data_IF_945155041617
#
_entry.id   IF_945155041617
#
_cell.length_a   1.000
_cell.length_b   1.000
_cell.length_c   1.000
_cell.angle_alpha   90.00
_cell.angle_beta   90.00
_cell.angle_gamma   90.00
#
_symmetry.space_group_name_H-M   'P 1'
#
loop_
_entity.id
_entity.type
_entity.pdbx_description
1 polymer ?
#
# COMPACT_ATOMS: atom_id res chain seq x y z
N UNK A 1 -0.41 20.90 -19.24
CA UNK A 1 0.13 19.26 -18.31
C UNK A 1 0.93 19.08 -18.49
N UNK A 2 1.70 19.16 -17.55
CA UNK A 2 3.23 18.92 -17.93
C UNK A 2 3.73 18.02 -18.35
N UNK A 3 4.40 17.31 -19.50
CA UNK A 3 4.63 16.19 -20.28
C UNK A 3 5.52 15.09 -18.88
N UNK A 4 5.01 14.38 -18.73
CA UNK A 4 6.31 13.24 -18.02
C UNK A 4 7.52 13.02 -18.79
N UNK A 5 8.75 13.37 -17.95
CA UNK A 5 9.96 13.03 -17.93
C UNK A 5 10.23 11.70 -18.68
N UNK A 6 11.20 11.48 -19.65
CA UNK A 6 11.13 10.71 -20.53
C UNK A 6 12.71 9.72 -20.21
N UNK A 7 12.84 8.94 -19.15
CA UNK A 7 14.18 8.38 -18.32
C UNK A 7 14.16 7.02 -18.20
N UNK A 8 15.61 6.62 -19.25
CA UNK A 8 16.23 5.79 -19.06
C UNK A 8 16.71 5.59 -17.39
N UNK A 9 15.71 4.63 -16.71
CA UNK A 9 16.17 4.38 -15.26
C UNK A 9 17.18 3.29 -15.34
N UNK A 10 17.07 2.04 -16.23
CA UNK A 10 18.48 1.21 -16.18
C UNK A 10 19.98 1.85 -16.26
N UNK A 11 20.16 3.24 -16.79
CA UNK A 11 21.12 3.99 -17.33
C UNK A 11 21.03 4.91 -15.70
N UNK A 12 20.18 5.33 -15.79
CA UNK A 12 19.93 6.58 -14.27
C UNK A 12 20.24 5.43 -12.97
N UNK A 13 19.95 4.52 -12.81
CA UNK A 13 20.23 3.27 -11.36
C UNK A 13 21.68 3.13 -11.05
N UNK A 14 22.41 2.72 -12.51
CA UNK A 14 23.72 2.18 -12.41
C UNK A 14 24.60 3.89 -11.91
N UNK A 15 24.10 4.76 -12.37
CA UNK A 15 24.94 6.22 -11.75
C UNK A 15 24.51 6.09 -10.44
N UNK A 16 23.33 5.95 -9.71
CA UNK A 16 23.12 6.57 -8.19
C UNK A 16 23.08 5.12 -7.15
N UNK A 17 24.22 4.04 -8.19
CA UNK A 17 24.24 3.16 -7.08
C UNK A 17 26.32 3.38 -6.90
N UNK A 18 26.91 3.99 -7.91
CA UNK A 18 28.13 4.73 -7.87
C UNK A 18 28.40 5.21 -6.77
N UNK A 19 26.85 6.18 -6.73
CA UNK A 19 27.28 7.36 -5.29
C UNK A 19 27.49 6.98 -4.34
N UNK A 20 27.59 5.59 -3.78
CA UNK A 20 27.07 5.23 -2.11
C UNK A 20 26.11 5.77 -1.38
N UNK A 21 26.37 6.58 -0.16
CA UNK A 21 25.65 6.69 0.88
C UNK A 21 25.08 8.16 0.75
N UNK A 22 23.95 8.68 0.08
CA UNK A 22 23.51 9.64 -0.24
C UNK A 22 22.75 10.46 1.18
N UNK A 23 22.88 11.54 1.77
CA UNK A 23 22.62 12.28 2.54
C UNK A 23 20.92 12.32 2.03
N UNK A 24 20.00 12.26 3.15
CA UNK A 24 18.46 12.42 3.05
C UNK A 24 18.39 13.99 3.19
N UNK A 25 17.36 14.04 1.66
CA UNK A 25 16.77 15.45 1.20
C UNK A 25 15.69 16.33 2.43
N UNK A 26 14.81 15.33 3.25
CA UNK A 26 13.79 15.35 4.08
C UNK A 26 13.96 14.27 5.29
N UNK A 27 13.70 14.70 6.12
CA UNK A 27 13.30 14.64 7.71
C UNK A 27 12.62 13.39 7.23
N UNK A 28 12.83 12.12 8.18
CA UNK A 28 11.19 11.43 8.42
C UNK A 28 11.22 10.42 7.21
N UNK A 29 10.28 9.82 7.10
CA UNK A 29 9.60 8.20 5.82
C UNK A 29 9.99 8.77 4.91
N UNK A 30 9.49 9.68 4.35
CA UNK A 30 8.99 10.03 3.13
C UNK A 30 10.77 10.90 2.51
N UNK A 31 11.50 10.89 3.40
CA UNK A 31 12.89 11.31 2.84
C UNK A 31 13.31 10.10 1.72
N UNK A 32 13.30 8.87 1.48
CA UNK A 32 14.15 7.74 0.90
C UNK A 32 12.99 8.38 -0.36
N UNK A 33 12.09 8.55 -0.70
CA UNK A 33 11.45 9.05 -1.81
C UNK A 33 11.78 9.84 -2.45
N UNK A 34 11.47 11.27 -1.65
CA UNK A 34 11.91 12.42 -1.85
C UNK A 34 13.73 12.67 -2.60
N UNK A 35 14.38 11.90 -1.95
CA UNK A 35 16.01 11.62 -2.43
C UNK A 35 16.08 11.46 -3.47
N UNK A 36 15.28 10.03 -4.01
CA UNK A 36 15.24 9.03 -5.08
C UNK A 36 14.77 10.53 -6.33
N UNK A 37 13.68 10.73 -6.31
CA UNK A 37 12.97 11.47 -6.95
C UNK A 37 13.82 12.37 -8.09
N UNK A 38 14.58 13.17 -6.58
CA UNK A 38 15.47 14.17 -7.37
C UNK A 38 17.01 14.13 -7.69
N UNK A 39 17.30 12.60 -7.49
CA UNK A 39 18.51 11.88 -8.11
C UNK A 39 17.67 11.57 -9.31
N UNK A 40 16.55 11.31 -9.64
CA UNK A 40 16.05 10.75 -10.95
C UNK A 40 15.82 12.16 -11.30
N UNK A 41 15.48 13.17 -11.22
CA UNK A 41 15.18 14.38 -11.58
C UNK A 41 13.75 14.18 -11.93
N UNK A 42 12.94 14.25 -10.81
CA UNK A 42 11.53 13.71 -11.72
C UNK A 42 10.75 14.96 -10.49
N UNK A 43 10.15 16.56 -10.78
CA UNK A 43 9.65 17.11 -10.43
C UNK A 43 9.25 16.98 -9.76
N UNK A 44 8.42 17.52 -8.74
CA UNK A 44 7.50 17.40 -8.06
C UNK A 44 5.84 17.96 -8.09
N UNK A 45 4.81 16.78 -8.55
CA UNK A 45 4.01 17.29 -9.46
C UNK A 45 2.79 16.47 -8.53
N UNK A 46 1.80 17.42 -8.67
CA UNK A 46 0.57 16.56 -7.73
C UNK A 46 -0.09 15.64 -8.80
N UNK A 47 0.51 15.28 -9.84
CA UNK A 47 -0.12 14.29 -10.45
C UNK A 47 0.42 12.60 -10.33
N UNK A 48 -0.40 11.79 -10.82
CA UNK A 48 0.12 10.26 -10.65
C UNK A 48 0.97 9.95 -11.98
N UNK A 49 1.45 9.18 -11.18
CA UNK A 49 2.89 8.46 -12.05
C UNK A 49 4.00 9.24 -12.23
N UNK A 50 5.40 8.62 -12.75
CA UNK A 50 6.46 9.81 -12.20
C UNK A 50 7.59 10.05 -13.29
N UNK A 51 7.41 9.37 -14.39
CA UNK A 51 8.19 9.33 -15.57
C UNK A 51 7.74 8.03 -16.97
N UNK A 52 8.42 7.97 -17.76
CA UNK A 52 8.37 7.19 -19.26
C UNK A 52 9.70 6.66 -19.19
N UNK A 53 9.30 5.49 -19.96
CA UNK A 53 10.23 4.37 -20.39
C UNK A 53 9.87 3.71 -21.67
N UNK A 54 10.42 3.94 -23.16
CA UNK A 54 9.95 3.02 -24.20
C UNK A 54 8.47 3.06 -23.93
N UNK A 55 7.64 4.21 -24.15
CA UNK A 55 6.27 4.30 -24.49
C UNK A 55 5.90 3.89 -22.86
N UNK A 56 6.06 3.32 -21.93
CA UNK A 56 5.46 2.93 -20.90
C UNK A 56 4.98 3.93 -19.43
N UNK A 57 4.28 3.86 -19.00
CA UNK A 57 4.01 5.19 -17.80
C UNK A 57 4.53 4.08 -16.59
N UNK A 58 5.62 5.01 -15.90
CA UNK A 58 6.16 4.20 -14.28
C UNK A 58 5.95 5.08 -12.99
N UNK A 59 5.25 4.49 -12.58
CA UNK A 59 5.40 4.86 -11.17
C UNK A 59 6.66 4.45 -10.71
N UNK A 60 7.54 5.45 -9.78
CA UNK A 60 8.84 4.93 -8.78
C UNK A 60 8.35 4.75 -7.61
N UNK A 61 8.64 3.92 -6.52
CA UNK A 61 9.11 3.73 -5.07
C UNK A 61 10.45 3.17 -4.67
N UNK A 62 10.48 3.74 -3.43
CA UNK A 62 11.52 3.15 -2.61
C UNK A 62 10.92 2.55 -1.47
N UNK A 63 12.23 2.11 -0.99
CA UNK A 63 11.72 1.05 0.44
C UNK A 63 13.06 1.05 0.89
N UNK A 64 13.37 1.29 2.27
CA UNK A 64 14.83 0.63 2.98
C UNK A 64 14.52 -1.07 2.88
N UNK A 65 15.69 -1.50 2.99
CA UNK A 65 15.87 -2.71 2.87
C UNK A 65 15.63 -3.88 4.01
N UNK A 66 15.36 -2.97 4.96
CA UNK A 66 14.95 -3.59 6.20
C UNK A 66 13.43 -3.48 6.76
N UNK A 67 12.85 -3.06 5.54
CA UNK A 67 11.51 -2.45 5.93
C UNK A 67 10.38 -3.28 6.13
N UNK A 68 9.78 -4.02 6.92
CA UNK A 68 9.19 -4.82 7.27
C UNK A 68 7.52 -4.33 7.68
N UNK A 69 7.33 -2.69 7.82
CA UNK A 69 6.12 -2.11 7.94
C UNK A 69 5.19 -2.56 6.71
N UNK A 70 3.73 -2.36 7.17
CA UNK A 70 2.71 -2.74 6.66
C UNK A 70 2.25 -0.92 5.89
N UNK A 71 2.22 -0.84 4.83
CA UNK A 71 1.82 0.01 3.76
C UNK A 71 0.41 -0.36 3.78
N UNK A 72 -0.23 1.24 3.32
CA UNK A 72 -1.77 1.65 3.05
C UNK A 72 -1.60 1.12 1.17
N UNK A 73 -2.02 -0.29 0.76
CA UNK A 73 -2.27 -0.40 -0.27
C UNK A 73 -3.31 0.74 -0.60
N UNK A 74 -4.27 0.71 -0.58
CA UNK A 74 -6.19 1.34 0.00
C UNK A 74 -6.55 1.78 0.65
N UNK A 75 -6.99 3.35 0.43
CA UNK A 75 -8.26 3.23 1.68
C UNK A 75 -9.62 3.55 0.86
N UNK A 76 -10.17 2.47 1.21
CA UNK A 76 -11.74 2.68 0.70
C UNK A 76 -12.56 1.84 1.45
N UNK A 77 -13.46 2.77 1.86
CA UNK A 77 -14.72 2.08 2.65
C UNK A 77 -15.75 1.24 1.92
N UNK A 78 -16.30 0.13 2.72
CA UNK A 78 -16.70 -0.70 1.92
C UNK A 78 -18.51 -0.32 1.86
N UNK A 79 -19.22 -1.11 0.88
CA UNK A 79 -20.07 -0.91 0.74
C UNK A 79 -21.27 -1.63 2.06
N UNK A 80 -21.88 -0.71 2.81
CA UNK A 80 -22.17 -0.61 4.55
C UNK A 80 -23.57 -1.23 4.26
N UNK A 81 -23.37 -2.82 3.41
CA UNK A 81 -24.68 -3.52 3.50
C UNK A 81 -24.67 -5.25 4.12
N UNK A 82 -25.30 -5.47 4.91
CA UNK A 82 -26.56 -5.16 5.45
C UNK A 82 -26.70 -4.51 6.88
N UNK A 83 -24.78 -3.68 7.06
CA UNK A 83 -24.96 -3.32 8.31
C UNK A 83 -24.13 -2.07 7.96
N UNK A 84 -25.09 -0.69 8.39
CA UNK A 84 -24.07 0.66 8.75
C UNK A 84 -22.84 0.93 9.24
N UNK A 85 -21.66 1.35 9.23
CA UNK A 85 -20.35 1.39 9.36
C UNK A 85 -20.59 1.83 11.44
N UNK A 86 -21.94 2.45 11.45
CA UNK A 86 -22.51 2.42 13.20
C UNK A 86 -22.86 1.31 13.79
N UNK A 87 -23.38 0.72 12.96
CA UNK A 87 -24.06 -0.57 13.46
C UNK A 87 -23.19 -1.63 14.13
N UNK A 88 -22.35 -1.47 12.91
CA UNK A 88 -21.17 -2.33 13.15
C UNK A 88 -19.97 -2.26 14.17
N UNK A 89 -19.87 -0.59 14.37
CA UNK A 89 -19.09 -0.31 15.16
C UNK A 89 -20.00 -0.60 16.97
N UNK A 90 -21.00 -0.12 17.18
CA UNK A 90 -21.91 -0.37 18.06
C UNK A 90 -21.57 -1.76 18.69
N UNK A 91 -21.77 -3.21 17.44
CA UNK A 91 -22.22 -4.57 17.56
C UNK A 91 -21.30 -5.05 17.95
N UNK A 92 -20.00 -4.94 16.88
CA UNK A 92 -18.66 -5.15 17.34
C UNK A 92 -17.34 -4.37 17.91
N UNK A 93 -17.84 -3.43 17.96
CA UNK A 93 -16.75 -2.36 18.64
C UNK A 93 -16.10 -2.30 20.41
N UNK A 94 -15.81 -1.94 20.85
CA UNK A 94 -15.18 -1.79 22.14
C UNK A 94 -15.22 -0.08 22.25
N UNK A 95 -15.08 0.10 23.42
CA UNK A 95 -14.94 1.28 24.49
C UNK A 95 -13.80 1.61 24.09
N UNK A 96 -12.87 2.87 23.93
CA UNK A 96 -11.32 3.00 23.86
C UNK A 96 -11.42 3.38 24.76
N UNK A 97 -9.66 3.77 25.06
CA UNK A 97 -9.13 4.57 26.08
C UNK A 97 -10.00 5.67 26.49
N UNK A 98 -10.45 6.33 25.73
CA UNK A 98 -11.26 7.81 26.38
C UNK A 98 -12.72 7.90 25.97
N UNK A 99 -13.27 6.47 26.18
CA UNK A 99 -14.60 6.12 26.48
C UNK A 99 -15.20 6.20 25.05
N UNK A 100 -14.81 6.66 23.79
CA UNK A 100 -15.54 6.61 22.65
C UNK A 100 -15.19 4.79 22.26
N UNK A 101 -16.76 4.67 21.44
CA UNK A 101 -17.16 3.45 20.72
C UNK A 101 -16.09 3.31 19.84
N UNK A 102 -15.96 2.24 19.33
CA UNK A 102 -14.40 2.35 17.98
C UNK A 102 -14.61 0.93 17.89
N UNK A 103 -14.15 1.00 16.59
CA UNK A 103 -13.35 -0.40 15.77
C UNK A 103 -12.26 -0.15 15.47
N UNK A 104 -11.31 -0.54 16.25
CA UNK A 104 -10.08 -0.55 15.78
C UNK A 104 -9.02 -2.14 15.40
N UNK A 105 -9.53 -2.94 14.62
CA UNK A 105 -9.52 -3.95 14.19
C UNK A 105 -8.35 -4.54 12.97
N UNK A 106 -7.28 -5.55 12.83
CA UNK A 106 -6.90 -6.04 11.82
C UNK A 106 -7.74 -7.10 11.78
N UNK A 107 -7.94 -7.65 10.35
CA UNK A 107 -9.25 -8.45 9.78
C UNK A 107 -8.36 -9.28 8.56
N UNK A 108 -8.11 -10.87 8.61
CA UNK A 108 -7.54 -11.13 7.45
C UNK A 108 -8.52 -12.43 7.06
N UNK A 109 -8.24 -13.11 5.61
CA UNK A 109 -8.93 -14.15 5.30
C UNK A 109 -8.31 -15.58 5.82
N UNK A 110 -7.22 -16.03 6.52
CA UNK A 110 -7.19 -16.62 7.67
C UNK A 110 -8.43 -17.23 8.41
N UNK A 111 -8.08 -16.61 9.17
CA UNK A 111 -8.76 -17.08 10.62
C UNK A 111 -9.75 -15.54 11.33
N UNK A 112 -10.93 -16.02 11.92
CA UNK A 112 -11.56 -15.07 12.74
C UNK A 112 -10.73 -14.38 13.85
N UNK A 113 -10.62 -12.90 13.73
CA UNK A 113 -9.86 -12.24 15.18
C UNK A 113 -10.48 -12.65 16.40
N UNK A 114 -9.91 -11.38 17.11
CA UNK A 114 -11.00 -12.00 18.60
C UNK A 114 -12.09 -11.02 18.50
N UNK A 115 -12.73 -9.98 17.78
CA UNK A 115 -13.83 -9.81 17.08
C UNK A 115 -14.34 -10.39 16.51
N UNK A 116 -13.98 -11.91 16.16
CA UNK A 116 -15.14 -12.47 15.36
C UNK A 116 -14.93 -12.08 13.85
N UNK A 117 -14.38 -11.42 13.32
CA UNK A 117 -14.44 -10.68 12.57
C UNK A 117 -13.48 -11.41 11.24
N UNK A 118 -13.81 -11.91 9.82
CA UNK A 118 -12.39 -12.65 8.88
C UNK A 118 -13.41 -12.09 7.55
N UNK A 119 -11.98 -11.74 6.41
CA UNK A 119 -12.38 -11.76 5.38
C UNK A 119 -12.95 -12.53 4.72
N UNK A 120 -13.49 -12.91 3.76
CA UNK A 120 -14.02 -14.06 2.58
C UNK A 120 -14.30 -13.92 1.55
N UNK A 121 -13.79 -14.06 0.55
CA UNK A 121 -13.97 -14.12 -1.23
C UNK A 121 -14.94 -14.84 -1.81
N UNK A 122 -16.20 -14.05 -2.15
CA UNK A 122 -17.02 -14.29 -2.73
C UNK A 122 -17.06 -14.36 -4.17
N UNK A 123 -16.87 -15.57 -4.59
CA UNK A 123 -16.29 -15.43 -6.48
C UNK A 123 -17.39 -15.54 -7.10
N UNK A 124 -18.71 -15.95 -6.89
CA UNK A 124 -19.70 -15.95 -7.43
C UNK A 124 -20.14 -14.61 -7.40
N UNK A 125 -20.35 -13.32 -6.49
CA UNK A 125 -20.84 -11.81 -6.74
C UNK A 125 -19.26 -11.09 -6.94
N UNK A 126 -18.42 -11.59 -7.34
CA UNK A 126 -17.06 -10.89 -7.34
C UNK A 126 -16.73 -9.55 -5.90
N UNK A 127 -16.75 -10.36 -4.76
CA UNK A 127 -17.21 -9.20 -3.52
C UNK A 127 -15.63 -10.18 -2.43
N UNK A 128 -15.31 -9.42 -1.79
CA UNK A 128 -14.97 -9.58 -0.81
C UNK A 128 -16.08 -9.51 0.68
N UNK A 129 -16.52 -10.06 0.96
CA UNK A 129 -17.37 -9.90 2.11
C UNK A 129 -15.83 -9.53 3.38
N UNK A 130 -16.56 -9.07 4.66
CA UNK A 130 -16.56 -8.90 5.81
C UNK A 130 -17.57 -9.60 6.57
N UNK A 131 -17.46 -10.66 6.99
CA UNK A 131 -17.91 -12.06 7.76
C UNK A 131 -17.57 -11.39 9.54
N UNK A 132 -18.52 -11.93 10.36
CA UNK A 132 -18.94 -12.20 11.63
C UNK A 132 -19.34 -13.85 12.07
N UNK A 133 -18.39 -14.44 12.47
CA UNK A 133 -18.72 -15.77 12.85
C UNK A 133 -20.24 -16.08 13.21
N UNK A 134 -20.72 -15.38 13.84
CA UNK A 134 -22.11 -15.73 13.94
C UNK A 134 -23.34 -15.48 13.59
N UNK A 135 -22.94 -13.84 12.40
CA UNK A 135 -23.61 -12.78 12.01
C UNK A 135 -23.76 -13.44 10.39
N UNK A 136 -22.84 -13.93 9.58
CA UNK A 136 -22.62 -14.33 8.84
C UNK A 136 -21.88 -12.59 7.92
N UNK A 137 -22.18 -12.00 6.74
CA UNK A 137 -21.89 -11.08 5.91
C UNK A 137 -22.13 -9.40 6.68
N UNK A 138 -21.74 -8.66 7.18
CA UNK A 138 -21.70 -7.05 7.68
C UNK A 138 -21.40 -6.29 6.66
N UNK A 139 -20.19 -5.87 5.94
CA UNK A 139 -19.96 -5.33 4.44
C UNK A 139 -19.52 -5.83 3.75
N UNK A 140 -19.32 -5.65 2.41
CA UNK A 140 -18.15 -5.95 1.23
C UNK A 140 -17.52 -5.20 0.66
N UNK A 141 -16.55 -5.60 -0.26
CA UNK A 141 -16.11 -4.33 -1.28
C UNK A 141 -16.45 -5.11 -2.43
N UNK A 142 -16.52 -4.22 -3.36
CA UNK A 142 -16.77 -4.77 -5.21
C UNK A 142 -14.92 -5.01 -5.49
N UNK A 143 -14.61 -6.44 -5.63
CA UNK A 143 -12.97 -6.83 -5.89
C UNK A 143 -12.49 -5.73 -7.68
N UNK A 144 -13.53 -5.55 -8.68
CA UNK A 144 -13.40 -4.27 -9.72
C UNK A 144 -13.16 -3.08 -9.12
N UNK A 145 -13.93 -3.07 -8.38
CA UNK A 145 -13.21 -1.50 -7.57
C UNK A 145 -12.30 -1.26 -7.04
N UNK A 146 -12.32 -2.28 -6.20
CA UNK A 146 -11.02 -1.98 -5.44
C UNK A 146 -9.64 -2.08 -6.46
N UNK A 147 -9.43 -3.18 -7.55
CA UNK A 147 -8.33 -3.26 -8.48
C UNK A 147 -8.45 -1.90 -9.12
N UNK A 148 -9.30 -1.14 -9.54
CA UNK A 148 -9.21 -0.07 -10.37
C UNK A 148 -8.45 0.90 -9.31
N UNK A 149 -9.10 1.03 -8.67
CA UNK A 149 -8.40 2.05 -7.63
C UNK A 149 -6.92 1.71 -7.18
N UNK A 150 -6.28 0.55 -6.97
CA UNK A 150 -5.54 -0.14 -6.85
C UNK A 150 -4.02 0.32 -8.07
N UNK A 151 -5.12 0.04 -9.21
CA UNK A 151 -4.50 -0.03 -10.48
C UNK A 151 -4.00 1.57 -10.74
N UNK A 152 -4.91 2.61 -10.44
CA UNK A 152 -4.84 4.00 -10.22
C UNK A 152 -3.82 4.70 -9.51
N UNK A 153 -3.34 3.75 -8.29
CA UNK A 153 -1.82 4.77 -7.00
C UNK A 153 -1.02 3.45 -7.54
N UNK A 154 -0.71 2.28 -7.65
CA UNK A 154 0.60 2.05 -7.94
C UNK A 154 1.19 1.52 -9.70
N UNK A 155 -0.32 2.18 -10.45
CA UNK A 155 0.26 1.92 -12.33
C UNK A 155 0.18 0.61 -12.41
N UNK A 156 -0.13 0.10 -13.91
CA UNK A 156 0.25 -1.03 -14.38
C UNK A 156 2.05 -1.22 -14.47
N UNK A 157 2.81 -0.43 -14.33
CA UNK A 157 4.26 -0.15 -14.09
C UNK A 157 5.10 -0.05 -13.05
N UNK A 158 5.60 -0.35 -12.03
CA UNK A 158 6.31 0.29 -11.01
C UNK A 158 7.54 -0.44 -10.79
N UNK A 159 8.71 0.62 -10.92
CA UNK A 159 10.32 0.66 -10.42
C UNK A 159 10.01 0.91 -8.60
N UNK A 160 10.46 -0.13 -8.70
CA UNK A 160 10.83 -0.24 -7.00
C UNK A 160 12.35 -0.49 -6.29
N UNK A 161 12.60 0.35 -5.88
CA UNK A 161 14.66 0.58 -5.83
C UNK A 161 14.00 0.77 -4.47
N UNK A 162 15.50 -0.58 -3.55
CA UNK A 162 15.54 -0.44 -2.66
C UNK A 162 16.87 -0.05 -2.09
N UNK A 163 16.87 0.80 -0.94
CA UNK A 163 18.35 1.36 -0.24
C UNK A 163 18.82 1.00 1.15
N UNK A 164 20.10 0.27 1.29
CA UNK A 164 20.61 0.55 2.55
C UNK A 164 20.46 1.83 3.10
N UNK A 165 20.14 1.86 4.68
CA UNK A 165 19.93 3.14 5.60
C UNK A 165 21.22 2.78 6.29
N UNK A 166 21.75 4.29 6.53
CA UNK A 166 22.42 4.25 7.81
C UNK A 166 22.59 5.63 8.37
N UNK A 167 22.82 5.89 9.89
CA UNK A 167 22.69 7.83 10.25
C UNK A 167 23.98 8.03 10.74
N UNK A 168 24.46 9.55 9.95
CA UNK A 168 25.57 9.80 10.04
C UNK A 168 25.10 11.33 10.38
N UNK A 169 25.97 11.46 11.59
CA UNK A 169 26.07 12.72 12.53
C UNK A 169 24.47 13.72 12.69
N UNK A 170 23.12 12.17 13.09
CA UNK A 170 22.07 12.45 13.10
C UNK A 170 21.13 12.37 12.22
N UNK A 171 21.61 12.78 10.64
CA UNK A 171 20.94 12.70 9.44
C UNK A 171 21.01 11.05 8.74
N UNK A 172 19.68 10.95 8.41
CA UNK A 172 20.20 9.27 7.47
C UNK A 172 20.94 9.83 6.17
N UNK A 173 21.06 8.80 5.14
CA UNK A 173 21.52 8.45 4.66
C UNK A 173 21.41 7.04 3.57
N UNK A 174 21.33 7.71 2.58
CA UNK A 174 20.52 5.91 1.63
C UNK A 174 21.51 5.58 0.48
N UNK A 175 21.86 4.13 0.33
CA UNK A 175 22.43 3.63 -0.59
C UNK A 175 21.40 3.03 -1.19
N UNK A 176 21.13 3.00 -2.18
CA UNK A 176 20.01 2.52 -3.38
C UNK A 176 21.18 1.05 -3.69
N UNK A 177 20.61 0.35 -3.83
CA UNK A 177 21.51 -0.81 -4.05
C UNK A 177 20.17 -2.05 -4.70
N UNK A 178 19.11 -2.37 -4.53
CA UNK A 178 18.74 -3.17 -5.62
C UNK A 178 17.39 -2.60 -6.22
N UNK A 179 16.82 -3.04 -7.10
CA UNK A 179 15.68 -2.60 -8.08
C UNK A 179 15.09 -3.88 -8.82
N UNK A 180 13.78 -3.73 -8.92
CA UNK A 180 12.45 -4.58 -9.51
C UNK A 180 11.87 -3.70 -10.83
N UNK A 181 11.66 -3.63 -11.46
CA UNK A 181 10.20 -2.99 -12.72
C UNK A 181 9.82 -4.32 -12.50
N UNK A 182 8.24 -4.10 -11.93
CA UNK A 182 7.11 -4.52 -11.78
C UNK A 182 6.66 -4.48 -12.85
N UNK A 183 5.61 -5.12 -13.94
CA UNK A 183 4.68 -5.35 -14.56
C UNK A 183 3.60 -6.05 -14.61
N UNK A 184 2.10 -5.48 -14.92
CA UNK A 184 0.95 -6.43 -15.07
C UNK A 184 0.58 -7.04 -13.65
N UNK A 185 -0.24 -5.23 -13.05
CA UNK A 185 -0.69 -5.60 -11.57
C UNK A 185 -2.37 -6.85 -12.14
N UNK A 186 -1.59 -8.06 -10.95
CA UNK A 186 -2.55 -9.11 -10.96
C UNK A 186 -3.56 -9.46 -10.06
N UNK A 187 -4.75 -9.44 -10.57
CA UNK A 187 -6.64 -9.60 -9.50
C UNK A 187 -5.68 -10.88 -9.28
N UNK A 188 -5.39 -11.93 -9.32
CA UNK A 188 -5.13 -13.55 -9.33
C UNK A 188 -4.24 -13.14 -7.64
N UNK A 189 -3.14 -12.64 -8.18
CA UNK A 189 -1.86 -12.86 -7.31
C UNK A 189 -2.97 -11.49 -6.01
N UNK A 190 -3.33 -10.80 -6.16
CA UNK A 190 -4.17 -9.91 -4.95
C UNK A 190 -4.88 -10.53 -4.35
N UNK A 191 -5.28 -11.39 -4.56
CA UNK A 191 -6.55 -12.57 -4.27
C UNK A 191 -5.76 -13.69 -3.61
N UNK A 192 -4.83 -14.34 -4.34
CA UNK A 192 -4.13 -15.07 -3.24
C UNK A 192 -3.13 -14.62 -2.20
N UNK A 193 -2.42 -12.96 -2.08
CA UNK A 193 -2.45 -12.38 -1.25
C UNK A 193 -3.20 -12.44 -0.29
N UNK A 194 -4.25 -12.11 -0.46
CA UNK A 194 -5.44 -11.78 0.47
C UNK A 194 -6.05 -13.37 1.44
N UNK A 195 -6.19 -14.43 0.80
CA UNK A 195 -6.21 -15.55 1.24
C UNK A 195 -5.28 -16.42 2.01
N UNK A 196 -3.79 -15.69 2.07
CA UNK A 196 -2.62 -16.27 2.41
C UNK A 196 -2.56 -15.34 3.61
N UNK A 197 -3.59 -13.84 3.82
CA UNK A 197 -3.46 -12.85 5.38
C UNK A 197 -2.05 -11.83 5.26
N UNK A 198 -1.69 -11.96 3.79
CA UNK A 198 -0.24 -11.21 3.48
C UNK A 198 -0.83 -9.60 3.28
N UNK A 199 -2.20 -9.48 2.13
CA UNK A 199 -2.84 -8.50 2.53
C UNK A 199 -4.33 -8.72 3.66
N UNK A 200 -4.34 -7.51 4.43
CA UNK A 200 -5.35 -7.41 5.60
C UNK A 200 -5.84 -6.41 5.54
N UNK A 201 -7.60 -6.28 6.22
CA UNK A 201 -8.53 -5.14 5.83
C UNK A 201 -8.21 -5.08 7.52
N UNK A 202 -7.45 -3.20 7.50
CA UNK A 202 -8.18 -2.35 8.87
C UNK A 202 -8.89 -1.61 9.38
N UNK A 203 -9.80 -1.68 10.42
CA UNK A 203 -11.05 -1.04 10.40
C UNK A 203 -10.11 0.07 11.67
N UNK A 204 -10.53 1.24 11.50
CA UNK A 204 -9.87 2.42 12.28
C UNK A 204 -11.03 3.82 12.36
N UNK A 205 -11.76 3.00 12.98
CA UNK A 205 -13.13 4.15 12.69
C UNK A 205 -13.53 4.01 14.31
N UNK A 206 -14.31 5.29 14.65
CA UNK A 206 -14.84 5.16 15.88
C UNK A 206 -15.85 6.12 15.98
N UNK A 207 -16.89 6.12 16.97
CA UNK A 207 -18.24 6.91 16.84
C UNK A 207 -17.82 8.55 17.77
N UNK A 208 -17.98 9.52 16.92
CA UNK A 208 -18.03 10.89 17.74
C UNK A 208 -19.14 11.35 18.89
N UNK A 209 -18.99 12.55 19.61
CA UNK A 209 -19.65 12.70 20.72
C UNK A 209 -21.06 12.89 19.90
N UNK A 210 -21.00 13.69 18.73
CA UNK A 210 -22.33 13.91 17.75
C UNK A 210 -23.05 12.39 16.97
N UNK A 211 -22.68 11.22 17.73
CA UNK A 211 -23.34 9.83 17.31
C UNK A 211 -22.46 9.75 15.66
N UNK A 212 -21.77 10.24 14.94
CA UNK A 212 -21.12 10.28 13.38
C UNK A 212 -20.24 9.33 13.62
N UNK A 213 -19.76 8.63 12.97
CA UNK A 213 -18.32 7.96 12.18
C UNK A 213 -17.20 8.49 12.14
N UNK A 214 -16.53 8.49 12.56
CA UNK A 214 -15.26 9.27 12.41
C UNK A 214 -14.61 7.87 12.04
N UNK A 215 -13.99 8.03 10.93
CA UNK A 215 -12.96 6.83 9.71
C UNK A 215 -11.64 7.73 10.05
N UNK A 216 -9.92 7.01 10.23
CA UNK A 216 -9.01 7.37 10.18
C UNK A 216 -7.92 7.13 9.14
N UNK A 217 -8.46 6.73 8.29
CA UNK A 217 -8.10 5.89 6.94
C UNK A 217 -7.94 4.01 7.05
N UNK A 218 -9.33 3.69 7.38
CA UNK A 218 -9.77 2.00 7.21
C UNK A 218 -9.01 1.80 6.00
N UNK A 219 -8.50 0.63 5.89
CA UNK A 219 -7.80 0.18 4.72
C UNK A 219 -7.30 -0.76 4.48
N UNK A 220 -7.59 -1.45 3.20
CA UNK A 220 -6.27 -2.51 2.93
C UNK A 220 -4.83 -2.47 2.50
N UNK A 221 -3.94 -3.01 3.94
CA UNK A 221 -2.57 -3.23 3.80
C UNK A 221 -2.04 -4.21 3.57
N UNK A 222 -0.70 -3.93 3.14
CA UNK A 222 0.08 -5.17 3.02
C UNK A 222 1.52 -4.48 3.23
N UNK A 223 2.51 -5.88 3.53
CA UNK A 223 3.81 -5.79 3.91
C UNK A 223 4.25 -5.46 2.80
N UNK A 224 5.31 -4.36 3.03
CA UNK A 224 5.92 -3.52 1.76
C UNK A 224 7.16 -4.66 1.17
N UNK A 225 7.84 -5.47 1.89
CA UNK A 225 8.05 -6.66 1.18
C UNK A 225 7.57 -7.52 0.42
N UNK A 226 6.17 -7.47 0.23
CA UNK A 226 5.24 -8.31 -0.25
C UNK A 226 4.53 -7.26 -1.49
N UNK A 227 4.69 -6.15 -1.81
CA UNK A 227 4.09 -5.07 -2.79
C UNK A 227 4.61 -5.51 -3.99
N UNK A 228 5.71 -6.14 -4.44
CA UNK A 228 6.52 -6.59 -5.65
C UNK A 228 5.07 -7.96 -6.42
N UNK A 229 4.58 -8.90 -5.55
CA UNK A 229 4.31 -10.05 -5.32
C UNK A 229 2.72 -9.86 -5.93
N UNK A 230 2.44 -8.44 -5.99
CA UNK A 230 1.00 -8.11 -6.69
C UNK A 230 1.10 -7.83 -8.15
N UNK A 231 2.47 -8.21 -8.78
CA UNK A 231 2.50 -8.21 -10.48
C UNK A 231 2.96 -9.35 -10.56
N UNK A 232 2.52 -10.14 -11.74
CA UNK A 232 2.47 -10.93 -12.48
C UNK A 232 3.90 -11.28 -13.08
N UNK A 233 4.56 -10.20 -13.79
CA UNK A 233 5.87 -9.54 -13.94
C UNK A 233 7.26 -9.15 -13.39
N UNK A 234 8.15 -9.40 -12.72
CA UNK A 234 9.04 -9.14 -12.17
C UNK A 234 10.26 -9.17 -12.55
N UNK A 235 10.88 -7.90 -12.84
CA UNK A 235 12.35 -8.12 -13.65
C UNK A 235 13.40 -7.13 -12.64
N UNK A 236 14.27 -8.12 -12.52
CA UNK A 236 15.81 -7.91 -11.28
C UNK A 236 16.77 -6.65 -12.26
N UNK A 237 16.57 -5.46 -11.97
CA UNK A 237 17.67 -4.44 -13.07
C UNK A 237 19.03 -4.12 -12.22
N UNK A 238 20.01 -4.82 -12.96
CA UNK A 238 20.81 -4.62 -13.14
C UNK A 238 21.60 -3.33 -12.63
N UNK A 239 22.22 -3.26 -11.39
CA UNK A 239 22.97 -2.09 -11.33
C UNK A 239 24.52 -1.95 -11.19
N UNK A 240 24.94 -2.78 -10.18
CA UNK A 240 26.64 -3.12 -9.95
C UNK A 240 26.89 -3.51 -11.56
N UNK A 241 28.14 -3.95 -11.81
CA UNK A 241 29.18 -4.06 -12.33
C UNK A 241 30.22 -5.36 -11.98
#
# INVERSE_FOLDING_TARGET
MGKLPVINFRKKLKGIYKLGFIESLRSGNTGIGKTLEELFGIPENNVSNDFQFEGRIIELKSQRATASSRVTLITKSPHWNPLSAEKIIRKYGYSDAKGRQGLKVTITAVDFNTHRLKLEINKPLNRINIIHKKNGAVCYFEIKELMGKIKEKLSQNLLIVFAETRKKRRKEQFHYTEAYFLSDLSEENFEQLLLDGVIVWEFRMHIKENGSVRDHGAGFRISEKHLPELYSAKEKIKMDF
#
